data_IF_529049213778
#
_entry.id   IF_529049213778
#
_cell.length_a   1.000
_cell.length_b   1.000
_cell.length_c   1.000
_cell.angle_alpha   90.00
_cell.angle_beta   90.00
_cell.angle_gamma   90.00
#
_symmetry.space_group_name_H-M   'P 1'
#
loop_
_entity.id
_entity.type
_entity.pdbx_description
1 polymer ?
#
# COMPACT_ATOMS: atom_id res chain seq x y z
N UNK A 1 20.59 4.95 -10.61
CA UNK A 1 19.11 4.60 -10.76
C UNK A 1 18.36 5.40 -11.83
N UNK A 2 17.18 4.61 -12.09
CA UNK A 2 16.34 5.98 -12.80
C UNK A 2 16.00 6.66 -11.77
N UNK A 3 15.70 8.30 -12.24
CA UNK A 3 15.56 9.30 -11.50
C UNK A 3 14.06 10.27 -12.31
N UNK A 4 13.06 10.37 -11.46
CA UNK A 4 12.37 11.03 -12.57
C UNK A 4 12.41 12.37 -12.22
N UNK A 5 12.77 12.83 -13.74
CA UNK A 5 12.70 14.38 -13.58
C UNK A 5 11.88 15.56 -14.09
N UNK A 6 10.63 14.29 -14.65
CA UNK A 6 9.61 15.53 -15.17
C UNK A 6 8.11 15.66 -14.18
N UNK A 7 8.03 16.45 -13.94
CA UNK A 7 6.66 16.59 -13.09
C UNK A 7 4.99 16.33 -13.69
N UNK A 8 5.32 15.78 -15.56
CA UNK A 8 4.47 15.50 -15.94
C UNK A 8 4.69 13.71 -15.97
N UNK A 9 5.88 13.77 -15.95
CA UNK A 9 5.81 12.03 -15.99
C UNK A 9 5.87 11.55 -14.38
N UNK A 10 6.26 12.18 -14.28
CA UNK A 10 5.72 11.94 -11.92
C UNK A 10 4.19 11.28 -11.54
N UNK A 11 3.34 12.72 -12.26
CA UNK A 11 2.31 12.83 -12.22
C UNK A 11 1.49 11.51 -13.36
N UNK A 12 2.16 10.97 -14.28
CA UNK A 12 1.99 10.22 -15.35
C UNK A 12 1.95 8.68 -14.39
N UNK A 13 3.38 8.85 -13.75
CA UNK A 13 3.02 7.17 -12.47
C UNK A 13 2.56 7.33 -11.73
N UNK A 14 2.30 8.34 -10.68
CA UNK A 14 1.35 8.31 -9.95
C UNK A 14 -0.26 7.94 -10.07
N UNK A 15 -0.72 7.91 -11.57
CA UNK A 15 -1.84 7.61 -12.46
C UNK A 15 -1.53 6.14 -12.59
N UNK A 16 -0.75 5.54 -13.35
CA UNK A 16 -0.02 4.02 -13.35
C UNK A 16 -0.45 3.95 -12.16
N UNK A 17 0.26 3.87 -11.04
CA UNK A 17 0.26 3.19 -9.74
C UNK A 17 -1.22 3.25 -8.82
N UNK A 18 -2.26 3.86 -8.91
CA UNK A 18 -3.25 4.28 -8.57
C UNK A 18 -4.28 3.25 -9.73
N UNK A 19 -4.10 3.08 -10.78
CA UNK A 19 -4.95 1.41 -11.86
C UNK A 19 -4.20 0.82 -11.41
N UNK A 20 -3.01 0.17 -11.41
CA UNK A 20 -2.29 -1.28 -10.45
C UNK A 20 -2.45 -1.52 -9.31
N UNK A 21 -2.98 -0.26 -8.24
CA UNK A 21 -3.42 -0.39 -6.61
C UNK A 21 -5.17 -0.99 -6.80
N UNK A 22 -5.90 -0.27 -7.67
CA UNK A 22 -6.88 -0.50 -7.53
C UNK A 22 -7.61 -1.85 -8.70
N UNK A 23 -6.57 -2.04 -9.68
CA UNK A 23 -6.84 -3.53 -10.37
C UNK A 23 -6.86 -4.82 -9.41
N UNK A 24 -6.31 -4.71 -7.95
CA UNK A 24 -6.16 -5.76 -7.30
C UNK A 24 -7.30 -6.21 -6.82
N UNK A 25 -8.25 -5.33 -6.15
CA UNK A 25 -9.64 -5.90 -5.42
C UNK A 25 -10.49 -6.17 -6.91
N UNK A 26 -10.45 -5.70 -7.93
CA UNK A 26 -11.02 -6.20 -9.22
C UNK A 26 -10.59 -7.62 -9.98
N UNK A 27 -9.39 -7.88 -9.99
CA UNK A 27 -8.93 -9.06 -10.29
C UNK A 27 -9.13 -10.11 -9.07
N UNK A 28 -9.09 -10.06 -8.12
CA UNK A 28 -9.34 -10.52 -6.72
C UNK A 28 -10.59 -11.01 -6.99
N UNK A 29 -11.98 -10.24 -6.83
CA UNK A 29 -13.48 -10.66 -7.17
C UNK A 29 -13.14 -11.34 -8.83
N UNK A 30 -12.74 -11.14 -9.83
CA UNK A 30 -12.69 -12.03 -10.76
C UNK A 30 -12.09 -12.86 -10.59
N UNK A 31 -11.06 -13.32 -9.81
CA UNK A 31 -10.81 -15.07 -9.52
C UNK A 31 -11.36 -15.79 -8.42
N UNK A 32 -11.91 -14.72 -8.00
CA UNK A 32 -12.49 -16.19 -6.75
C UNK A 32 -13.57 -16.42 -7.40
N UNK A 33 -13.99 -16.59 -8.33
CA UNK A 33 -15.07 -17.60 -9.28
C UNK A 33 -14.56 -19.03 -9.46
N UNK A 34 -12.79 -18.94 -9.76
CA UNK A 34 -12.54 -20.34 -9.65
C UNK A 34 -10.89 -20.59 -9.34
N UNK A 35 -10.55 -19.85 -8.99
CA UNK A 35 -9.67 -19.81 -7.83
C UNK A 35 -9.74 -19.35 -6.55
N UNK A 36 -9.11 -20.15 -5.41
CA UNK A 36 -9.38 -20.02 -4.03
C UNK A 36 -8.58 -18.40 -3.63
N UNK A 37 -8.97 -18.08 -2.70
CA UNK A 37 -8.45 -16.42 -2.02
C UNK A 37 -6.77 -16.77 -1.76
N UNK A 38 -6.52 -18.04 -1.23
CA UNK A 38 -5.55 -18.51 -0.90
C UNK A 38 -4.04 -18.58 -1.47
N UNK A 39 -4.42 -19.18 -2.98
CA UNK A 39 -3.70 -19.24 -3.84
C UNK A 39 -3.74 -17.94 -4.83
N UNK A 40 -4.49 -17.12 -4.50
CA UNK A 40 -4.33 -15.90 -5.55
C UNK A 40 -3.44 -14.97 -4.75
N UNK A 41 -3.33 -15.14 -3.17
CA UNK A 41 -2.34 -14.64 -2.68
C UNK A 41 -1.04 -15.05 -2.71
N UNK A 42 -0.86 -15.79 -3.22
CA UNK A 42 0.55 -16.99 -3.17
C UNK A 42 1.17 -16.14 -4.94
N UNK A 43 -0.01 -15.84 -5.59
CA UNK A 43 0.38 -15.57 -7.08
C UNK A 43 0.65 -14.04 -7.05
N UNK A 44 -0.18 -13.36 -6.03
CA UNK A 44 0.21 -12.20 -5.81
C UNK A 44 1.75 -11.35 -5.05
N UNK A 45 1.95 -12.24 -4.03
CA UNK A 45 3.16 -12.29 -3.16
C UNK A 45 4.58 -12.84 -4.19
N UNK A 46 4.27 -13.61 -5.01
CA UNK A 46 5.40 -14.44 -5.62
C UNK A 46 5.61 -13.41 -6.99
N UNK A 47 4.92 -12.22 -7.52
CA UNK A 47 4.60 -11.54 -8.37
C UNK A 47 5.08 -10.12 -8.29
N UNK A 48 4.87 -9.84 -6.75
CA UNK A 48 5.37 -8.61 -5.90
C UNK A 48 7.36 -8.71 -6.12
N UNK A 49 7.72 -10.31 -5.77
CA UNK A 49 8.69 -10.44 -5.71
C UNK A 49 9.53 -10.21 -6.99
N UNK A 50 8.96 -10.87 -8.16
CA UNK A 50 9.05 -10.84 -9.23
C UNK A 50 9.36 -9.37 -9.87
N UNK A 51 8.27 -8.67 -9.96
CA UNK A 51 8.02 -7.53 -10.38
C UNK A 51 9.35 -6.50 -9.51
N UNK A 52 9.23 -6.70 -8.31
CA UNK A 52 10.62 -5.80 -7.42
C UNK A 52 11.83 -6.61 -7.66
N UNK A 53 11.97 -7.38 -8.04
CA UNK A 53 13.39 -7.79 -8.40
C UNK A 53 13.76 -7.01 -9.95
N UNK A 54 12.73 -7.39 -11.09
CA UNK A 54 12.59 -6.25 -12.31
C UNK A 54 12.85 -5.02 -12.19
N UNK A 55 12.10 -4.51 -11.46
CA UNK A 55 12.65 -3.07 -11.15
C UNK A 55 13.63 -2.54 -10.59
N UNK A 56 14.07 -3.37 -9.36
CA UNK A 56 15.64 -3.32 -9.35
C UNK A 56 16.73 -3.41 -9.64
N UNK A 57 16.62 -4.41 -10.68
CA UNK A 57 17.72 -4.96 -11.40
C UNK A 57 17.86 -4.05 -13.21
N UNK A 58 16.29 -3.19 -13.10
CA UNK A 58 16.18 -2.72 -14.20
C UNK A 58 16.36 -0.99 -13.71
N UNK A 59 15.34 -0.37 -14.06
CA UNK A 59 14.93 0.84 -13.44
C UNK A 59 16.10 1.70 -11.93
N UNK A 60 16.05 0.17 -10.86
CA UNK A 60 17.35 0.68 -9.92
C UNK A 60 18.62 0.69 -10.25
N UNK A 61 19.15 0.39 -11.48
CA UNK A 61 20.11 0.13 -11.92
C UNK A 61 20.60 0.45 -13.55
N UNK A 62 19.51 1.05 -13.88
CA UNK A 62 19.41 1.90 -15.08
C UNK A 62 19.45 3.07 -15.12
N UNK A 63 20.31 4.22 -15.19
CA UNK A 63 20.73 5.59 -14.96
C UNK A 63 22.05 6.36 -14.62
N UNK A 64 22.51 7.61 -14.71
CA UNK A 64 23.34 7.92 -14.62
C UNK A 64 23.63 8.45 -13.31
N UNK A 65 22.57 8.74 -12.65
CA UNK A 65 22.76 9.30 -11.11
C UNK A 65 22.03 8.24 -9.84
N UNK A 66 23.09 8.55 -8.66
CA UNK A 66 22.18 7.51 -8.00
C UNK A 66 23.05 6.34 -8.24
N UNK A 67 22.87 5.74 -6.94
CA UNK A 67 23.61 3.77 -7.02
C UNK A 67 22.96 2.95 -7.43
N UNK A 68 23.53 2.05 -8.04
CA UNK A 68 22.63 1.10 -8.68
C UNK A 68 22.55 -0.10 -7.74
N UNK A 69 21.13 -1.25 -8.01
CA UNK A 69 20.88 -1.73 -6.71
C UNK A 69 21.72 -2.74 -5.65
N UNK A 70 22.41 -3.22 -6.69
CA UNK A 70 23.37 -4.45 -6.09
C UNK A 70 24.27 -3.91 -5.46
N UNK A 71 25.11 -2.74 -5.67
CA UNK A 71 25.96 -1.87 -5.29
C UNK A 71 25.40 -1.21 -3.87
N UNK A 72 24.13 -1.26 -3.55
CA UNK A 72 23.12 -0.78 -2.55
C UNK A 72 22.79 -1.13 -1.48
N UNK A 73 22.50 -2.34 -1.94
CA UNK A 73 22.10 -3.56 -1.27
C UNK A 73 23.53 -4.35 -0.40
N UNK A 74 24.89 -3.84 -1.44
CA UNK A 74 25.76 -5.02 -0.65
C UNK A 74 26.63 -3.82 0.84
N UNK A 75 26.12 -2.59 0.39
CA UNK A 75 26.77 -1.52 1.66
C UNK A 75 25.91 -1.39 2.85
N UNK A 76 24.70 -2.12 2.02
CA UNK A 76 23.79 -1.74 3.42
C UNK A 76 23.69 -2.41 4.62
N UNK A 77 23.82 -1.83 5.50
CA UNK A 77 23.75 -2.59 7.00
C UNK A 77 23.10 -3.73 7.41
N UNK A 78 23.57 -4.32 7.94
CA UNK A 78 22.97 -5.69 8.60
C UNK A 78 21.08 -5.06 9.70
N UNK A 79 21.49 -4.20 10.64
CA UNK A 79 20.98 -3.32 11.04
C UNK A 79 19.42 -2.98 10.04
N UNK A 80 19.54 -2.24 8.88
CA UNK A 80 19.03 -2.05 8.17
C UNK A 80 17.77 -2.73 7.32
N UNK A 81 18.72 -4.14 6.87
CA UNK A 81 18.71 -5.51 6.37
C UNK A 81 17.40 -5.67 6.53
N UNK A 82 17.91 -5.73 8.19
CA UNK A 82 17.14 -6.83 9.06
C UNK A 82 15.30 -6.14 9.18
N UNK A 83 15.45 -4.42 9.28
CA UNK A 83 14.43 -3.53 9.70
C UNK A 83 13.57 -3.41 8.27
N UNK A 84 13.84 -3.75 7.12
CA UNK A 84 13.35 -3.81 5.90
C UNK A 84 12.78 -5.20 6.08
N UNK A 85 13.21 -6.43 6.60
CA UNK A 85 12.63 -7.83 6.53
C UNK A 85 12.01 -7.69 7.28
N UNK A 86 11.72 -7.07 8.69
CA UNK A 86 10.98 -7.17 9.31
C UNK A 86 9.49 -6.43 9.75
N UNK A 87 10.03 -5.02 8.55
CA UNK A 87 8.62 -4.30 8.21
C UNK A 87 8.13 -4.90 7.03
N UNK A 88 8.68 -5.98 6.42
CA UNK A 88 8.21 -6.58 5.58
C UNK A 88 7.08 -7.73 5.83
N UNK A 89 7.83 -8.47 6.34
CA UNK A 89 7.07 -9.35 7.28
C UNK A 89 5.84 -8.85 7.97
N UNK A 90 5.74 -7.50 8.79
CA UNK A 90 4.68 -6.77 9.72
C UNK A 90 3.76 -6.79 8.65
N UNK A 91 4.20 -6.32 7.65
CA UNK A 91 3.12 -5.60 6.63
C UNK A 91 2.72 -6.70 5.79
N UNK A 92 3.07 -7.77 5.71
CA UNK A 92 2.41 -9.19 4.75
C UNK A 92 1.33 -9.78 6.00
N UNK A 93 1.73 -9.50 7.32
CA UNK A 93 0.75 -9.85 8.56
C UNK A 93 -0.81 -9.28 8.45
N UNK A 94 -0.28 -7.83 8.51
CA UNK A 94 -1.25 -6.90 8.02
C UNK A 94 -2.40 -7.15 7.14
N UNK A 95 -1.74 -7.30 5.66
CA UNK A 95 -2.80 -7.44 4.80
C UNK A 95 -3.16 -8.98 4.67
N UNK A 96 -2.86 -10.27 5.67
CA UNK A 96 -3.41 -11.09 6.05
C UNK A 96 -4.14 -11.06 6.70
N UNK A 97 -4.66 -10.30 7.48
CA UNK A 97 -5.61 -9.50 9.05
C UNK A 97 -6.95 -8.90 7.88
N UNK A 98 -6.00 -8.01 7.01
CA UNK A 98 -7.05 -7.30 5.94
C UNK A 98 -8.28 -7.76 5.66
N UNK A 99 -7.17 -9.24 5.10
CA UNK A 99 -8.24 -10.41 4.10
C UNK A 99 -9.47 -10.92 4.58
N UNK A 100 -9.05 -11.13 5.77
CA UNK A 100 -9.81 -12.30 6.40
C UNK A 100 -10.88 -11.34 7.05
N UNK A 101 -10.51 -9.80 7.75
CA UNK A 101 -11.52 -9.20 7.86
C UNK A 101 -12.42 -8.90 7.00
N UNK A 102 -12.15 -8.69 5.27
CA UNK A 102 -12.69 -8.62 4.47
C UNK A 102 -14.04 -9.63 4.30
N UNK A 103 -13.34 -11.35 4.77
CA UNK A 103 -14.14 -12.03 4.52
C UNK A 103 -15.40 -12.54 5.62
N UNK A 104 -15.12 -11.59 6.89
CA UNK A 104 -16.31 -11.79 7.94
C UNK A 104 -16.91 -10.10 7.64
N UNK A 105 -16.77 -8.91 7.60
CA UNK A 105 -17.15 -8.44 7.44
C UNK A 105 -17.39 -7.65 5.79
N UNK A 106 -17.43 -7.96 4.68
CA UNK A 106 -17.19 -7.18 3.55
C UNK A 106 -16.29 -6.68 3.52
N UNK A 107 -16.12 -6.35 2.04
CA UNK A 107 -14.67 -5.42 1.44
C UNK A 107 -15.09 -3.74 1.79
N UNK A 108 -16.82 -3.41 1.46
CA UNK A 108 -16.85 -2.18 1.49
C UNK A 108 -16.69 -1.96 3.08
N UNK A 109 -16.84 -2.64 4.39
CA UNK A 109 -16.32 -2.34 6.04
C UNK A 109 -15.44 -2.25 6.25
N UNK A 110 -14.61 -3.65 5.35
CA UNK A 110 -13.54 -4.07 6.48
C UNK A 110 -11.78 -3.06 5.34
N UNK A 111 -12.36 -2.57 4.60
CA UNK A 111 -11.15 -1.83 3.40
C UNK A 111 -10.87 -0.21 4.03
N UNK A 112 -12.57 0.43 4.00
CA UNK A 112 -11.90 1.38 4.96
C UNK A 112 -11.48 2.07 5.97
N UNK A 113 -12.38 1.02 6.60
CA UNK A 113 -11.99 0.41 8.25
C UNK A 113 -10.34 0.57 8.43
N UNK A 114 -9.87 -0.67 8.01
CA UNK A 114 -8.51 -0.97 7.94
C UNK A 114 -7.42 -0.37 7.33
N UNK A 115 -7.16 0.47 6.34
CA UNK A 115 -6.77 1.37 5.69
C UNK A 115 -6.65 2.81 5.90
N UNK A 116 -7.99 3.22 6.13
CA UNK A 116 -8.09 4.07 7.49
C UNK A 116 -7.72 4.88 8.27
N UNK A 117 -7.68 3.50 9.40
CA UNK A 117 -7.27 3.43 10.09
C UNK A 117 -5.71 3.93 10.41
N UNK A 118 -4.81 2.85 9.43
CA UNK A 118 -3.21 2.46 9.10
C UNK A 118 -2.80 4.30 8.46
N UNK A 119 -3.75 5.11 7.87
CA UNK A 119 -3.63 6.39 7.25
C UNK A 119 -3.83 7.20 8.49
N UNK A 120 -4.47 7.34 9.59
CA UNK A 120 -5.09 8.28 10.49
C UNK A 120 -3.61 8.22 11.37
N UNK A 121 -3.36 6.91 11.80
CA UNK A 121 -1.89 6.43 12.98
C UNK A 121 -1.12 6.81 11.95
N UNK A 122 -0.67 6.55 10.99
CA UNK A 122 0.41 6.44 9.78
C UNK A 122 0.41 8.08 9.98
N UNK A 123 -0.44 9.03 9.72
CA UNK A 123 -0.44 10.37 9.85
C UNK A 123 -0.01 10.76 11.47
N UNK A 124 -0.62 10.62 11.85
CA UNK A 124 -0.55 10.79 13.40
C UNK A 124 0.83 10.76 13.90
N UNK A 125 1.53 9.35 13.45
CA UNK A 125 2.74 9.08 14.26
C UNK A 125 3.63 9.81 13.44
N UNK A 126 4.55 10.00 12.38
CA UNK A 126 5.02 10.39 11.37
C UNK A 126 4.92 12.09 12.07
N UNK A 127 3.65 12.48 12.02
CA UNK A 127 4.10 14.23 12.20
C UNK A 127 4.32 14.20 13.58
N UNK A 128 4.02 13.64 14.64
CA UNK A 128 4.63 13.77 16.23
C UNK A 128 6.43 13.29 15.94
N UNK A 129 6.67 12.55 14.77
CA UNK A 129 8.16 12.22 15.24
C UNK A 129 9.02 12.98 14.24
N UNK A 130 8.48 13.24 12.93
CA UNK A 130 8.93 14.82 12.07
C UNK A 130 8.21 15.52 11.46
N UNK A 131 7.49 16.59 12.45
CA UNK A 131 6.56 17.78 12.12
C UNK A 131 6.76 18.49 10.79
N UNK A 132 6.62 17.49 9.56
CA UNK A 132 6.89 18.66 8.56
C UNK A 132 5.49 18.72 7.43
N UNK A 133 5.68 19.70 6.73
CA UNK A 133 3.90 20.23 6.21
C UNK A 133 3.31 20.72 6.86
N UNK A 134 2.04 21.33 6.29
CA UNK A 134 1.18 21.88 6.97
C UNK A 134 0.33 21.32 7.75
N UNK A 135 0.44 21.72 8.83
CA UNK A 135 -0.23 21.13 9.98
C UNK A 135 -1.97 21.08 10.04
N UNK A 136 -2.81 22.59 9.36
CA UNK A 136 -4.08 22.64 9.41
C UNK A 136 -4.18 21.66 7.78
N UNK A 137 -3.65 21.78 6.88
CA UNK A 137 -3.99 20.79 5.61
C UNK A 137 -3.78 19.13 6.06
N UNK A 138 -2.87 18.95 6.64
CA UNK A 138 -2.53 17.39 7.02
C UNK A 138 -3.91 16.94 8.17
N UNK A 139 -4.25 17.46 8.59
CA UNK A 139 -4.99 17.51 9.85
C UNK A 139 -6.65 17.40 9.62
N UNK A 140 -6.57 18.57 8.66
CA UNK A 140 -7.83 18.68 8.00
C UNK A 140 -8.52 17.57 7.06
N UNK A 141 -7.39 17.09 6.30
CA UNK A 141 -7.42 15.82 5.20
C UNK A 141 -8.01 14.83 6.37
N UNK A 142 -7.19 14.44 7.10
CA UNK A 142 -7.39 13.15 8.01
C UNK A 142 -8.74 13.38 8.53
N UNK A 143 -9.06 14.19 8.92
CA UNK A 143 -10.59 14.72 9.96
C UNK A 143 -11.73 13.98 8.72
N UNK A 144 -11.60 14.67 7.42
CA UNK A 144 -12.17 14.04 6.42
C UNK A 144 -12.25 12.91 6.15
N UNK A 145 -11.46 12.29 6.14
CA UNK A 145 -10.55 11.18 5.96
C UNK A 145 -12.06 9.77 7.18
N UNK A 146 -11.69 10.34 8.86
CA UNK A 146 -12.17 9.94 9.53
C UNK A 146 -13.99 10.29 9.23
N UNK A 147 -14.06 11.13 8.83
CA UNK A 147 -15.66 11.45 8.72
C UNK A 147 -16.18 10.09 7.71
N UNK A 148 -15.35 10.05 6.55
CA UNK A 148 -15.54 9.05 5.21
C UNK A 148 -16.56 8.06 6.06
N UNK A 149 -14.88 7.35 6.69
CA UNK A 149 -15.26 6.24 7.15
C UNK A 149 -16.59 5.72 8.28
N UNK A 150 -16.97 6.78 9.09
CA UNK A 150 -17.76 6.99 9.75
C UNK A 150 -19.31 6.75 8.65
N UNK A 151 -19.06 8.03 7.89
CA UNK A 151 -20.19 7.64 6.94
C UNK A 151 -20.39 6.92 6.34
N UNK A 152 -19.27 5.67 6.00
CA UNK A 152 -19.33 4.42 4.65
C UNK A 152 -19.86 3.31 6.01
N UNK A 153 -19.15 3.01 7.21
CA UNK A 153 -19.96 2.63 8.18
C UNK A 153 -21.52 2.37 8.90
N UNK A 154 -22.19 3.86 8.36
CA UNK A 154 -23.32 3.98 8.76
C UNK A 154 -24.42 3.25 7.26
N UNK A 155 -24.18 4.18 6.29
CA UNK A 155 -24.64 3.34 4.99
C UNK A 155 -24.51 1.93 5.10
N UNK A 156 -23.39 1.25 5.19
CA UNK A 156 -23.33 -0.51 5.30
C UNK A 156 -24.32 -1.03 6.31
N UNK A 157 -24.46 -0.23 7.59
CA UNK A 157 -25.59 -0.69 8.86
C UNK A 157 -26.53 -0.26 8.03
N UNK A 158 -27.29 0.53 7.16
CA UNK A 158 -27.89 0.35 6.49
C UNK A 158 -28.78 -0.54 5.83
N UNK A 159 -27.92 -1.00 4.89
CA UNK A 159 -27.93 -2.12 3.77
C UNK A 159 -28.32 -3.64 4.89
N UNK A 160 -27.99 -3.48 5.50
CA UNK A 160 -27.99 -5.09 6.62
C UNK A 160 -29.56 -5.23 7.09
N UNK A 161 -29.98 -3.80 7.58
CA UNK A 161 -31.65 -3.74 8.28
C UNK A 161 -32.87 -4.36 6.90
N UNK A 162 -32.63 -4.79 6.03
CA UNK A 162 -33.63 -5.26 5.19
C UNK A 162 -33.29 -7.16 4.95
#
# INVERSE_FOLDING_TARGET
MFIVQSYAVAVGFCVVTMVCWGSWANTQKLASKSWSFQLFYWDYAIGVVLLSLLFGLTLGSMGAEGRGFIPDLQQASSAALTSAFVGGVVFNIANLLIVAAIDIAGMAVAFPVGIGIALVLGVVVNYFAVPVGNPILLFSGVALVVVAIVLDALAYRGLSSD
#
